data_IF_343763869448
#
_entry.id   IF_343763869448
#
_cell.length_a   1.000
_cell.length_b   1.000
_cell.length_c   1.000
_cell.angle_alpha   90.00
_cell.angle_beta   90.00
_cell.angle_gamma   90.00
#
_symmetry.space_group_name_H-M   'P 1'
#
loop_
_entity.id
_entity.type
_entity.pdbx_description
1 polymer ?
#
# COMPACT_ATOMS: atom_id res chain seq x y z
N UNK A 1 -8.47 -6.25 -2.59
CA UNK A 1 -9.11 -5.60 -2.00
C UNK A 1 -8.53 -5.61 -0.50
N UNK A 2 -9.26 -4.42 -0.13
CA UNK A 2 -8.88 -3.99 1.46
C UNK A 2 -9.55 -4.87 2.26
N UNK A 3 -9.38 -5.14 3.72
CA UNK A 3 -10.47 -5.58 4.63
C UNK A 3 -9.48 -5.77 5.82
N UNK A 4 -10.19 -4.45 6.85
CA UNK A 4 -9.96 -4.29 8.10
C UNK A 4 -10.15 -5.39 8.99
N UNK A 5 -8.96 -6.36 9.24
CA UNK A 5 -8.82 -7.27 10.14
C UNK A 5 -7.88 -7.57 10.99
N UNK A 6 -6.95 -6.65 11.20
CA UNK A 6 -5.97 -6.50 11.92
C UNK A 6 -4.42 -7.72 11.32
N UNK A 7 -4.82 -8.01 10.11
CA UNK A 7 -3.95 -9.20 9.59
C UNK A 7 -3.68 -8.69 8.20
N UNK A 8 -2.27 -9.74 8.02
CA UNK A 8 -2.00 -9.71 6.59
C UNK A 8 -2.77 -11.21 5.49
N UNK A 9 -2.43 -10.27 4.06
CA UNK A 9 -3.27 -11.59 3.33
C UNK A 9 -2.35 -11.33 2.34
N UNK A 10 -2.21 -13.20 1.54
CA UNK A 10 -1.14 -13.44 0.64
C UNK A 10 -2.12 -13.88 -0.77
N UNK A 11 -1.56 -12.78 -1.45
CA UNK A 11 -2.33 -13.05 -2.86
C UNK A 11 -1.03 -12.65 -4.02
N UNK A 12 -0.60 -13.78 -5.03
CA UNK A 12 -0.10 -12.98 -5.78
C UNK A 12 -0.76 -12.77 -6.99
N UNK A 13 -2.03 -12.68 -7.17
CA UNK A 13 -2.68 -11.57 -8.49
C UNK A 13 -2.93 -10.16 -7.92
N UNK A 14 -2.51 -9.51 -6.62
CA UNK A 14 -2.96 -8.35 -6.44
C UNK A 14 -1.99 -7.55 -7.07
N UNK A 15 -2.07 -6.03 -7.61
CA UNK A 15 -1.73 -5.25 -8.27
C UNK A 15 -2.12 -3.94 -7.97
N UNK A 16 -1.10 -3.25 -8.59
CA UNK A 16 -1.61 -1.25 -8.10
C UNK A 16 -1.52 -0.70 -9.41
N UNK A 17 -2.19 0.35 -10.02
CA UNK A 17 -2.25 0.87 -10.98
C UNK A 17 -2.53 2.18 -10.85
N UNK A 18 -2.09 2.98 -12.00
CA UNK A 18 -2.05 4.58 -12.11
C UNK A 18 -1.88 5.22 -13.18
N UNK A 19 -2.77 6.23 -13.14
CA UNK A 19 -2.87 6.91 -14.37
C UNK A 19 -1.93 7.93 -14.78
N UNK A 20 -1.50 8.43 -16.07
CA UNK A 20 -0.76 9.55 -16.86
C UNK A 20 -2.02 10.77 -16.91
N UNK A 21 -1.75 11.68 -16.61
CA UNK A 21 -2.89 12.79 -17.10
C UNK A 21 -2.71 12.49 -18.63
N UNK A 22 -2.70 12.08 -19.51
CA UNK A 22 -2.90 12.32 -20.77
C UNK A 22 -3.59 10.73 -21.56
N UNK A 23 -3.72 9.70 -20.72
CA UNK A 23 -4.48 8.55 -20.84
C UNK A 23 -5.42 8.16 -19.78
N UNK A 24 -6.31 7.27 -20.67
CA UNK A 24 -7.61 7.13 -20.09
C UNK A 24 -7.37 5.68 -19.51
N UNK A 25 -6.50 5.17 -19.31
CA UNK A 25 -5.99 3.99 -19.55
C UNK A 25 -5.29 3.73 -18.54
N UNK A 26 -5.83 2.66 -17.48
CA UNK A 26 -4.83 2.55 -16.33
C UNK A 26 -3.89 1.81 -16.64
N UNK A 27 -2.71 1.70 -15.80
CA UNK A 27 -1.00 1.60 -15.70
C UNK A 27 -1.40 0.06 -14.87
N UNK A 28 -1.17 -0.62 -15.26
CA UNK A 28 -1.34 -2.09 -14.09
C UNK A 28 -0.08 -2.25 -13.59
N UNK A 29 0.28 -2.42 -12.25
CA UNK A 29 1.82 -3.45 -11.92
C UNK A 29 1.57 -4.23 -11.04
N UNK A 30 1.69 -5.41 -11.73
CA UNK A 30 1.47 -6.84 -11.47
C UNK A 30 2.45 -7.01 -10.30
N UNK A 31 2.25 -7.49 -9.26
CA UNK A 31 3.48 -8.19 -8.23
C UNK A 31 3.98 -8.96 -8.49
N UNK A 32 5.47 -8.63 -8.68
CA UNK A 32 6.90 -9.44 -8.94
C UNK A 32 7.00 -10.05 -7.99
N UNK A 33 7.25 -9.27 -6.43
CA UNK A 33 8.20 -9.89 -5.40
C UNK A 33 7.38 -10.10 -4.26
N UNK A 34 8.45 -9.90 -3.60
CA UNK A 34 8.26 -10.44 -1.95
C UNK A 34 7.61 -11.41 -0.87
N UNK A 35 7.17 -11.53 -0.44
CA UNK A 35 6.46 -12.79 0.52
C UNK A 35 5.20 -12.68 -0.34
N UNK A 36 4.53 -13.93 -0.35
CA UNK A 36 2.70 -13.67 -0.72
C UNK A 36 1.99 -12.76 -0.42
N UNK A 37 2.69 -12.23 0.80
CA UNK A 37 1.45 -10.87 1.70
C UNK A 37 1.59 -9.87 0.45
N UNK A 38 0.36 -9.61 0.52
CA UNK A 38 0.13 -8.40 -1.10
C UNK A 38 -0.05 -7.01 0.05
N UNK A 39 -1.63 -7.60 1.16
CA UNK A 39 -2.49 -6.44 2.10
C UNK A 39 -1.56 -6.59 3.55
N UNK A 40 -1.46 -5.59 4.03
CA UNK A 40 -1.17 -5.35 5.56
C UNK A 40 -2.17 -4.30 6.28
N UNK A 41 -3.18 -4.84 6.81
CA UNK A 41 -3.85 -3.76 8.02
C UNK A 41 -3.11 -4.24 8.98
N UNK A 42 -2.46 -2.93 9.88
CA UNK A 42 -1.92 -2.83 10.72
C UNK A 42 -3.17 -1.92 11.76
N UNK A 43 -3.47 -2.20 12.94
CA UNK A 43 -4.38 -1.07 13.48
C UNK A 43 -3.87 0.06 13.37
N UNK A 44 -2.40 0.61 13.78
CA UNK A 44 -1.56 1.67 13.67
C UNK A 44 -1.56 2.47 12.76
N UNK A 45 -1.75 1.89 11.72
CA UNK A 45 -1.30 2.66 10.37
C UNK A 45 -2.72 2.56 9.08
N UNK A 46 -2.64 3.44 8.24
CA UNK A 46 -3.39 2.93 6.76
C UNK A 46 -3.50 2.05 6.19
N UNK A 47 -3.86 1.30 5.15
CA UNK A 47 -3.86 0.35 4.26
C UNK A 47 -3.03 0.13 3.70
N UNK A 48 -1.60 -0.83 3.58
CA UNK A 48 -0.82 -1.27 3.09
C UNK A 48 -0.58 -2.15 1.70
N UNK A 49 -0.15 -2.00 0.83
CA UNK A 49 -0.20 -2.96 -0.24
C UNK A 49 1.62 -3.50 -0.34
N UNK A 50 1.62 -4.85 -0.46
CA UNK A 50 3.14 -5.20 -0.13
C UNK A 50 3.82 -4.48 0.79
N UNK A 51 4.99 -5.01 1.38
CA UNK A 51 5.73 -4.71 2.19
C UNK A 51 6.40 -3.41 2.09
N UNK A 52 6.16 -2.92 0.79
CA UNK A 52 7.03 -1.78 0.23
C UNK A 52 6.24 -0.66 -1.03
N UNK A 53 4.88 -1.29 -1.34
CA UNK A 53 4.31 -0.94 -2.75
C UNK A 53 3.82 0.07 -2.69
N UNK A 54 2.46 0.34 -1.82
CA UNK A 54 1.83 1.68 -1.46
C UNK A 54 1.49 1.82 -0.17
N UNK A 55 1.83 2.56 0.83
CA UNK A 55 1.29 2.38 2.19
C UNK A 55 0.88 3.84 2.27
N UNK A 56 -0.45 3.79 2.76
CA UNK A 56 -1.02 5.26 3.28
C UNK A 56 -1.11 5.12 4.74
N UNK A 57 -0.69 6.00 5.41
CA UNK A 57 -0.29 6.42 6.79
C UNK A 57 0.52 5.28 7.55
N UNK A 58 1.52 4.69 6.87
CA UNK A 58 2.84 3.86 7.42
C UNK A 58 2.94 4.18 9.11
N UNK A 59 2.96 3.07 10.09
CA UNK A 59 2.47 3.62 11.24
C UNK A 59 4.41 3.97 11.73
N UNK A 60 4.30 4.94 12.87
CA UNK A 60 5.65 5.30 12.66
C UNK A 60 6.94 4.33 13.32
N UNK A 61 6.22 2.96 14.03
CA UNK A 61 7.48 2.41 14.62
C UNK A 61 7.04 0.60 13.82
N UNK A 62 7.82 -0.14 13.85
CA UNK A 62 7.45 -1.61 13.12
C UNK A 62 6.60 -2.17 14.36
N UNK A 63 5.57 -2.65 13.51
CA UNK A 63 4.01 -3.37 14.32
C UNK A 63 4.48 -4.83 15.18
N UNK A 64 5.76 -5.59 14.63
CA UNK A 64 6.63 -6.83 14.76
C UNK A 64 7.06 -6.85 16.22
N UNK A 65 6.08 -6.62 17.08
CA UNK A 65 6.21 -6.79 18.66
C UNK A 65 7.64 -6.39 19.20
N UNK A 66 8.50 -5.46 18.65
CA UNK A 66 9.74 -5.25 19.49
C UNK A 66 9.34 -4.49 20.48
N UNK A 67 9.96 -4.82 21.63
CA UNK A 67 10.47 -4.24 22.56
C UNK A 67 10.14 -2.77 22.51
N UNK A 68 9.30 -1.78 22.40
CA UNK A 68 9.32 -0.21 22.05
C UNK A 68 9.47 -0.29 23.91
N UNK A 69 10.91 0.18 24.39
CA UNK A 69 10.60 1.40 25.72
C UNK A 69 9.54 2.41 25.90
N UNK A 70 9.31 2.56 26.96
CA UNK A 70 8.49 3.52 27.53
C UNK A 70 8.77 4.70 27.00
N UNK A 71 9.59 5.44 26.21
CA UNK A 71 9.76 6.38 25.26
C UNK A 71 9.48 6.30 23.60
N UNK A 72 8.93 5.08 23.36
CA UNK A 72 8.99 4.68 21.84
C UNK A 72 7.57 4.97 21.50
N UNK A 73 7.60 6.44 21.08
CA UNK A 73 6.81 7.20 19.69
C UNK A 73 5.58 6.40 19.53
N UNK A 74 4.60 6.03 20.42
CA UNK A 74 3.69 4.34 19.91
C UNK A 74 2.99 4.69 18.71
N UNK A 75 3.45 5.48 17.31
CA UNK A 75 3.46 6.35 16.58
C UNK A 75 2.35 5.59 15.60
N UNK A 76 0.96 6.21 16.04
CA UNK A 76 -0.08 6.23 14.77
C UNK A 76 0.51 6.84 13.50
N UNK A 77 0.36 6.05 12.67
CA UNK A 77 0.69 7.10 10.88
C UNK A 77 -0.36 7.92 10.84
N UNK A 78 0.14 9.06 10.12
CA UNK A 78 -0.57 10.11 9.40
C UNK A 78 -1.08 9.74 8.24
N UNK A 79 -2.45 9.65 8.11
CA UNK A 79 -3.23 8.90 6.58
C UNK A 79 -3.72 9.92 5.80
N UNK A 80 -3.22 10.80 5.86
CA UNK A 80 -2.78 12.05 4.74
C UNK A 80 -1.48 11.92 4.22
N UNK A 81 -1.11 10.92 4.19
CA UNK A 81 0.64 10.91 3.81
C UNK A 81 0.38 9.36 2.87
N UNK A 82 1.26 9.25 1.40
CA UNK A 82 1.17 7.61 1.40
C UNK A 82 3.14 7.73 1.07
N UNK A 83 3.42 7.12 0.62
CA UNK A 83 4.61 6.16 0.65
C UNK A 83 5.04 5.50 -0.40
N UNK A 84 5.61 5.44 -0.96
CA UNK A 84 5.84 4.22 -2.03
C UNK A 84 7.39 3.81 -2.58
N UNK A 85 7.78 2.17 -3.02
CA UNK A 85 8.96 2.07 -3.31
C UNK A 85 8.48 0.84 -4.43
N UNK A 86 9.06 0.75 -5.37
CA UNK A 86 8.35 -0.05 -6.47
C UNK A 86 9.65 -0.66 -6.84
N UNK A 87 9.69 -2.31 -7.49
CA UNK A 87 10.72 -3.04 -7.48
C UNK A 87 11.26 -4.11 -6.74
N UNK A 88 10.66 -4.06 -5.73
CA UNK A 88 10.38 -4.86 -4.56
C UNK A 88 8.98 -6.31 -4.89
N UNK A 89 8.28 -5.58 -4.25
CA UNK A 89 6.45 -6.46 -3.84
C UNK A 89 5.69 -5.79 -5.26
N UNK A 90 6.09 -4.53 -6.11
CA UNK A 90 5.21 -4.81 -7.31
C UNK A 90 6.13 -4.13 -8.46
N UNK A 91 5.84 -4.58 -9.68
CA UNK A 91 6.78 -3.87 -10.47
C UNK A 91 7.08 -2.77 -10.71
N UNK A 92 8.41 -2.09 -11.40
CA UNK A 92 8.77 -0.83 -11.70
C UNK A 92 7.95 -0.39 -12.23
N UNK A 93 7.22 1.04 -12.89
CA UNK A 93 6.90 1.90 -13.79
C UNK A 93 7.49 1.81 -14.91
N UNK A 94 7.08 1.53 -16.22
CA UNK A 94 7.52 1.52 -17.77
C UNK A 94 8.82 2.49 -17.70
N UNK A 95 8.65 3.73 -17.52
CA UNK A 95 9.66 4.73 -17.55
C UNK A 95 10.49 4.54 -15.97
N UNK A 96 11.03 3.36 -15.41
CA UNK A 96 12.01 2.80 -14.17
C UNK A 96 11.82 3.87 -13.18
N UNK A 97 10.96 4.40 -13.13
CA UNK A 97 10.96 5.18 -11.38
C UNK A 97 10.41 3.74 -10.82
N UNK A 98 10.76 4.44 -9.37
CA UNK A 98 10.76 3.45 -8.23
C UNK A 98 9.37 4.10 -7.31
N UNK A 99 8.78 5.05 -8.00
CA UNK A 99 7.44 5.02 -6.91
C UNK A 99 6.18 5.25 -7.84
N UNK A 100 4.96 4.90 -7.23
CA UNK A 100 3.85 5.37 -8.08
C UNK A 100 3.89 6.68 -8.13
N UNK A 101 4.14 7.30 -7.70
CA UNK A 101 3.92 9.02 -7.34
C UNK A 101 5.24 9.37 -8.38
N UNK A 102 5.88 8.67 -9.32
CA UNK A 102 6.88 9.26 -9.74
C UNK A 102 8.30 9.04 -9.46
N UNK A 103 9.10 10.66 -9.34
CA UNK A 103 10.16 11.21 -8.48
C UNK A 103 9.98 11.31 -7.07
N UNK A 104 9.05 11.41 -6.99
CA UNK A 104 8.40 11.37 -5.47
C UNK A 104 8.19 10.20 -4.80
N UNK A 105 8.85 9.54 -3.35
CA UNK A 105 8.55 8.67 -2.62
C UNK A 105 7.47 9.02 -1.47
N UNK A 106 7.24 10.07 -1.64
CA UNK A 106 6.34 10.09 -0.56
C UNK A 106 5.32 11.34 -0.62
N UNK A 107 4.17 11.64 -0.31
CA UNK A 107 2.92 12.23 -1.00
C UNK A 107 2.27 12.88 0.00
N UNK A 108 1.45 13.90 -0.27
CA UNK A 108 0.64 14.29 0.59
C UNK A 108 -0.89 14.11 -0.16
N UNK A 109 -1.81 12.95 0.54
CA UNK A 109 -2.41 12.64 -0.03
C UNK A 109 -4.38 14.07 0.44
N UNK A 110 -4.80 14.21 -1.19
CA UNK A 110 -5.62 15.11 -0.70
C UNK A 110 -7.35 14.14 -0.69
N UNK A 111 -7.58 13.35 -1.73
CA UNK A 111 -8.43 12.37 -1.24
C UNK A 111 -8.61 11.00 -1.06
N UNK A 112 -9.00 9.82 -0.40
CA UNK A 112 -9.25 8.45 -0.72
C UNK A 112 -9.93 8.15 -1.16
N UNK A 113 -10.67 7.50 -1.66
CA UNK A 113 -11.75 6.95 -2.50
C UNK A 113 -11.37 5.29 -1.98
N UNK A 114 -12.59 4.57 -1.25
CA UNK A 114 -12.74 3.44 -1.92
C UNK A 114 -13.62 2.88 -2.25
N UNK A 115 -13.33 1.42 -3.42
CA UNK A 115 -14.42 0.98 -4.35
C UNK A 115 -14.72 -0.31 -3.70
N UNK A 116 -16.28 -0.09 -3.87
CA UNK A 116 -16.56 -2.21 -3.25
C UNK A 116 -17.38 -2.41 -4.79
N UNK A 117 -17.02 -3.57 -5.21
CA UNK A 117 -17.99 -4.44 -6.22
C UNK A 117 -19.15 -5.11 -5.56
N UNK A 118 -20.11 -4.48 -5.37
CA UNK A 118 -21.28 -5.55 -4.88
C UNK A 118 -21.31 -7.26 -5.37
N UNK A 119 -21.34 -6.85 -6.56
CA UNK A 119 -20.91 -8.50 -7.17
C UNK A 119 -19.47 -9.56 -6.65
N UNK A 120 -18.91 -8.61 -6.49
CA UNK A 120 -17.68 -9.44 -5.55
C UNK A 120 -17.41 -9.84 -4.05
N UNK A 121 -18.38 -8.47 -3.45
CA UNK A 121 -18.76 -8.69 -2.29
C UNK A 121 -19.44 -9.86 -2.00
N UNK A 122 -20.19 -10.04 -2.47
CA UNK A 122 -21.34 -11.24 -2.66
C UNK A 122 -20.78 -13.36 -3.09
N UNK A 123 -19.68 -12.90 -3.56
CA UNK A 123 -19.25 -14.19 -3.84
C UNK A 123 -18.41 -14.67 -2.23
N UNK A 124 -18.44 -14.07 -1.29
CA UNK A 124 -17.92 -14.60 0.06
C UNK A 124 -18.79 -14.05 0.73
#
# INVERSE_FOLDING_TARGET
>A
GYRSTDDYYDTFDAFLFYWLEDCDDPIVLPKVGGSGAALFDYARGGPQFGADGLLIGPPLAPVMGGFAGPDTNSGIGDLRVAKSRLGLSYAKRKDGKESIFGDENKVSLDDVLVFCSPYIASLY
#
